data_IF_399894518361
#
_entry.id   IF_399894518361
#
_cell.length_a   1.000
_cell.length_b   1.000
_cell.length_c   1.000
_cell.angle_alpha   90.00
_cell.angle_beta   90.00
_cell.angle_gamma   90.00
#
_symmetry.space_group_name_H-M   'P 1'
#
loop_
_entity.id
_entity.type
_entity.pdbx_description
1 polymer ?
#
# COMPACT_ATOMS: atom_id res chain seq x y z
N UNK A 1 1.30 -60.94 -38.43
CA UNK A 1 0.03 -59.88 -38.93
C UNK A 1 -0.34 -58.93 -38.14
N UNK A 2 -0.52 -58.11 -38.01
CA UNK A 2 -1.13 -56.67 -37.42
C UNK A 2 -1.86 -56.26 -36.38
N UNK A 3 -2.12 -56.59 -35.12
CA UNK A 3 -2.66 -55.31 -34.50
C UNK A 3 -2.02 -53.90 -33.41
N UNK A 4 -2.15 -52.79 -34.05
CA UNK A 4 -1.52 -51.51 -33.21
C UNK A 4 -3.15 -50.85 -32.68
N UNK A 5 -2.88 -49.84 -31.72
CA UNK A 5 -3.31 -49.03 -30.94
C UNK A 5 -3.76 -49.20 -30.03
N UNK A 6 -3.90 -48.21 -28.94
CA UNK A 6 -3.45 -46.85 -28.49
C UNK A 6 -2.97 -46.59 -27.22
N UNK A 7 -1.88 -45.71 -27.04
CA UNK A 7 -2.38 -44.15 -26.37
C UNK A 7 -2.93 -43.32 -25.28
N UNK A 8 -2.37 -43.92 -24.11
CA UNK A 8 -1.92 -42.40 -23.32
C UNK A 8 -1.13 -42.49 -22.39
N UNK A 9 -0.17 -41.72 -22.93
CA UNK A 9 1.11 -41.45 -22.13
C UNK A 9 0.46 -40.58 -20.87
N UNK A 10 0.96 -40.76 -19.96
CA UNK A 10 0.42 -40.38 -18.33
C UNK A 10 0.84 -38.40 -18.49
N UNK A 11 -0.49 -37.74 -18.83
CA UNK A 11 -0.56 -36.20 -18.28
C UNK A 11 0.88 -35.82 -17.42
N UNK A 12 1.49 -34.78 -18.05
CA UNK A 12 1.89 -33.64 -18.20
C UNK A 12 2.30 -33.35 -16.32
N UNK A 13 3.84 -32.65 -16.17
CA UNK A 13 4.19 -31.90 -15.49
C UNK A 13 3.22 -30.90 -14.20
N UNK A 14 3.60 -32.10 -13.08
CA UNK A 14 3.82 -30.71 -11.82
C UNK A 14 3.17 -29.38 -12.31
N UNK A 15 1.99 -29.11 -11.96
CA UNK A 15 1.70 -28.04 -10.97
C UNK A 15 2.39 -27.15 -10.35
N UNK A 16 2.88 -26.24 -10.81
CA UNK A 16 4.04 -25.27 -9.90
C UNK A 16 3.20 -24.46 -9.42
N UNK A 17 2.81 -25.01 -8.00
CA UNK A 17 2.46 -23.36 -6.88
C UNK A 17 3.50 -22.84 -6.85
N UNK A 18 3.69 -21.93 -7.45
CA UNK A 18 4.30 -20.99 -7.21
C UNK A 18 4.02 -19.73 -6.54
N UNK A 19 4.74 -19.12 -5.37
CA UNK A 19 3.83 -18.09 -4.30
C UNK A 19 2.98 -17.47 -5.39
N UNK A 20 1.81 -17.21 -4.21
CA UNK A 20 0.79 -16.91 -5.12
C UNK A 20 1.45 -15.59 -4.46
N UNK A 21 1.23 -14.27 -5.54
CA UNK A 21 1.33 -12.89 -5.35
C UNK A 21 0.74 -12.28 -4.76
N UNK A 22 0.57 -12.09 -3.23
CA UNK A 22 -0.77 -11.01 -3.20
C UNK A 22 -0.59 -9.61 -3.31
N UNK A 23 -0.19 -9.66 -4.33
CA UNK A 23 0.01 -7.88 -5.31
C UNK A 23 -1.09 -8.12 -6.61
N UNK A 24 -1.70 -9.23 -5.99
CA UNK A 24 -3.31 -8.99 -7.17
C UNK A 24 -4.38 -8.33 -6.84
N UNK A 25 -4.34 -7.53 -5.78
CA UNK A 25 -5.32 -6.76 -5.02
C UNK A 25 -5.22 -5.40 -5.96
N UNK A 26 -5.96 -5.47 -6.99
CA UNK A 26 -5.80 -4.25 -7.74
C UNK A 26 -6.71 -2.94 -6.81
N UNK A 27 -5.56 -2.01 -6.10
CA UNK A 27 -6.05 -1.10 -5.34
C UNK A 27 -6.93 -0.12 -6.18
N UNK A 28 -7.93 -0.17 -5.65
CA UNK A 28 -9.11 0.93 -6.57
C UNK A 28 -8.80 2.16 -6.89
N UNK A 29 -7.35 2.60 -6.56
CA UNK A 29 -6.40 3.67 -7.13
C UNK A 29 -5.05 3.64 -7.53
N UNK A 30 -4.94 3.51 -8.40
CA UNK A 30 -3.49 3.26 -9.41
C UNK A 30 -3.06 4.48 -9.04
N UNK A 31 -2.04 4.79 -9.01
CA UNK A 31 -2.11 6.61 -8.63
C UNK A 31 -0.48 6.35 -10.10
N UNK A 32 -0.92 7.36 -10.89
CA UNK A 32 0.39 7.43 -11.99
C UNK A 32 1.29 8.06 -11.54
N UNK A 33 2.49 7.25 -10.84
CA UNK A 33 3.59 7.50 -10.45
C UNK A 33 4.58 8.51 -11.13
N UNK A 34 4.63 7.89 -12.38
CA UNK A 34 5.14 8.71 -13.58
C UNK A 34 4.83 10.08 -13.65
N UNK A 35 3.47 10.23 -14.10
CA UNK A 35 2.88 11.75 -13.75
C UNK A 35 2.92 12.23 -12.95
N UNK A 36 3.15 12.27 -11.52
CA UNK A 36 3.20 12.72 -10.35
C UNK A 36 4.73 12.62 -9.85
N UNK A 37 5.50 12.30 -10.64
CA UNK A 37 7.11 12.17 -10.62
C UNK A 37 7.26 11.66 -9.09
N UNK A 38 7.07 10.68 -8.50
CA UNK A 38 7.37 9.53 -7.72
C UNK A 38 7.75 8.22 -8.05
N UNK A 39 8.37 8.07 -9.23
CA UNK A 39 8.93 6.69 -8.88
C UNK A 39 10.12 6.71 -8.21
N UNK A 40 10.78 5.18 -8.02
CA UNK A 40 11.77 5.00 -7.18
C UNK A 40 12.89 4.94 -8.23
N UNK A 41 12.81 5.14 -9.27
CA UNK A 41 13.91 4.90 -10.78
C UNK A 41 14.70 6.45 -10.50
N UNK A 42 15.81 6.58 -9.72
CA UNK A 42 16.23 8.37 -9.71
C UNK A 42 17.82 8.23 -10.99
N UNK A 43 17.52 7.00 -11.68
CA UNK A 43 18.80 6.94 -12.34
C UNK A 43 18.81 8.04 -13.24
N UNK A 44 17.51 8.99 -13.84
CA UNK A 44 17.56 10.31 -14.60
C UNK A 44 17.94 11.25 -14.02
N UNK A 45 18.12 11.50 -12.03
CA UNK A 45 18.77 12.66 -11.46
C UNK A 45 20.29 12.80 -11.44
N UNK A 46 20.52 13.91 -11.61
CA UNK A 46 22.19 13.95 -11.45
C UNK A 46 22.56 14.06 -10.46
N UNK A 47 23.74 13.77 -10.32
CA UNK A 47 24.61 13.36 -8.88
C UNK A 47 24.81 14.14 -7.77
N UNK A 48 24.52 15.92 -8.07
CA UNK A 48 24.87 16.61 -7.30
C UNK A 48 24.16 16.54 -5.96
N UNK A 49 24.56 16.39 -5.20
CA UNK A 49 23.90 16.91 -3.50
C UNK A 49 22.87 17.43 -3.23
N UNK A 50 22.97 18.75 -3.40
CA UNK A 50 22.33 20.17 -3.55
C UNK A 50 20.92 19.70 -4.09
N UNK A 51 20.79 19.58 -5.21
CA UNK A 51 20.23 18.97 -6.24
C UNK A 51 19.16 18.08 -5.50
N UNK A 52 19.90 16.99 -5.40
CA UNK A 52 19.25 15.91 -5.00
C UNK A 52 18.40 16.18 -3.61
N UNK A 53 18.88 16.94 -2.76
CA UNK A 53 18.60 17.61 -1.15
C UNK A 53 16.73 18.42 -1.60
N UNK A 54 17.35 19.37 -2.73
CA UNK A 54 15.64 20.10 -3.31
C UNK A 54 14.84 19.06 -3.68
N UNK A 55 15.32 18.10 -4.25
CA UNK A 55 14.22 16.72 -4.73
C UNK A 55 13.62 16.08 -3.29
N UNK A 56 14.77 15.42 -2.30
CA UNK A 56 14.03 15.33 -1.08
C UNK A 56 12.97 16.49 0.32
N UNK A 57 13.04 17.87 -0.37
CA UNK A 57 12.49 18.58 -0.03
C UNK A 57 10.90 18.49 -0.13
N UNK A 58 10.95 18.47 -2.31
CA UNK A 58 9.99 18.42 -2.79
C UNK A 58 9.26 17.17 -1.85
N UNK A 59 9.71 16.18 -1.99
CA UNK A 59 8.88 14.97 -1.59
C UNK A 59 8.46 14.85 -0.13
N UNK A 60 9.05 15.65 0.75
CA UNK A 60 8.86 15.90 2.06
C UNK A 60 7.49 16.94 2.11
N UNK A 61 7.77 17.54 1.13
CA UNK A 61 6.30 18.53 0.93
C UNK A 61 5.34 18.24 0.59
N UNK A 62 4.99 17.46 -0.06
CA UNK A 62 4.29 16.52 -0.39
C UNK A 62 3.78 15.34 0.12
N UNK A 63 4.46 14.97 0.83
CA UNK A 63 4.49 13.44 1.99
C UNK A 63 3.64 14.43 2.86
N UNK A 64 3.93 16.03 3.34
CA UNK A 64 3.43 16.27 4.68
C UNK A 64 2.11 16.80 4.07
N UNK A 65 1.59 17.60 3.30
CA UNK A 65 0.51 17.98 2.49
C UNK A 65 -0.80 16.53 2.35
N UNK A 66 -0.27 15.42 1.62
CA UNK A 66 -0.92 14.25 2.14
C UNK A 66 -1.50 13.42 3.11
N UNK A 67 -0.76 13.72 4.57
CA UNK A 67 -0.35 13.50 5.49
C UNK A 67 -1.63 14.42 6.56
N UNK A 68 -1.67 15.97 6.02
CA UNK A 68 -2.23 16.62 6.79
C UNK A 68 -3.83 16.47 6.39
N UNK A 69 -3.68 16.15 4.64
CA UNK A 69 -5.58 15.90 4.27
C UNK A 69 -5.64 14.35 4.55
N UNK A 70 -4.97 13.51 4.35
CA UNK A 70 -5.25 12.81 5.35
C UNK A 70 -6.13 12.16 6.88
N UNK A 71 -5.42 12.87 7.73
CA UNK A 71 -5.54 13.07 8.84
C UNK A 71 -7.03 13.71 8.74
N UNK A 72 -7.33 14.96 8.58
CA UNK A 72 -8.34 15.52 8.04
C UNK A 72 -9.77 14.94 7.94
N UNK A 73 -9.22 14.19 6.67
CA UNK A 73 -10.39 13.11 6.01
C UNK A 73 -10.84 11.84 6.98
N UNK A 74 -10.11 11.24 7.84
CA UNK A 74 -9.92 10.82 8.75
C UNK A 74 -10.64 11.05 10.06
N UNK A 75 -10.18 12.09 10.42
CA UNK A 75 -11.37 13.11 11.53
C UNK A 75 -12.69 13.24 11.29
N UNK A 76 -13.18 13.52 9.62
CA UNK A 76 -14.71 14.06 9.13
C UNK A 76 -15.20 12.85 9.53
N UNK A 77 -14.52 11.32 9.01
CA UNK A 77 -14.69 10.28 9.26
C UNK A 77 -15.49 9.60 10.61
N UNK A 78 -14.82 9.79 11.36
CA UNK A 78 -14.91 9.43 13.12
C UNK A 78 -15.78 10.31 13.41
N UNK A 79 -15.73 11.39 13.24
CA UNK A 79 -17.04 12.33 14.00
C UNK A 79 -18.42 12.13 12.99
N UNK A 80 -18.27 11.50 11.69
CA UNK A 80 -19.80 11.48 11.09
C UNK A 80 -20.17 9.93 11.78
N UNK A 81 -19.08 8.82 11.88
CA UNK A 81 -19.85 7.60 12.36
C UNK A 81 -19.75 8.03 14.00
N UNK A 82 -19.42 8.65 14.69
CA UNK A 82 -20.26 9.13 16.00
C UNK A 82 -21.70 10.08 15.93
N UNK A 83 -21.76 10.76 15.17
CA UNK A 83 -22.73 11.12 14.94
C UNK A 83 -24.08 10.29 14.94
N UNK A 84 -23.77 9.05 13.57
CA UNK A 84 -24.40 8.22 13.51
C UNK A 84 -24.92 7.40 14.66
N UNK A 85 -23.62 7.19 15.81
CA UNK A 85 -24.10 6.54 17.04
C UNK A 85 -23.22 5.04 16.65
N UNK A 86 -22.16 5.15 15.34
CA UNK A 86 -21.27 3.96 15.42
C UNK A 86 -20.48 3.94 15.89
N UNK A 87 -19.60 3.11 16.33
CA UNK A 87 -18.00 2.88 17.33
C UNK A 87 -17.29 3.97 16.43
N UNK A 88 -16.42 4.73 17.48
CA UNK A 88 -15.21 5.34 17.05
C UNK A 88 -14.20 5.26 16.24
N UNK A 89 -13.72 3.75 16.34
CA UNK A 89 -12.67 2.91 15.76
C UNK A 89 -13.34 1.75 14.85
N UNK A 90 -12.30 1.13 14.02
CA UNK A 90 -13.08 -0.14 13.44
C UNK A 90 -12.07 -0.76 12.89
N UNK A 91 -11.50 -1.89 13.89
CA UNK A 91 -10.62 -2.66 14.20
C UNK A 91 -10.15 -3.28 12.59
N UNK A 92 -11.11 -4.10 11.79
CA UNK A 92 -10.64 -4.36 10.59
C UNK A 92 -10.39 -3.36 9.25
N UNK A 93 -10.75 -1.76 9.50
CA UNK A 93 -10.10 -0.49 8.76
C UNK A 93 -8.68 -0.17 8.92
N UNK A 94 -8.35 -0.40 10.46
CA UNK A 94 -7.02 -0.61 10.74
C UNK A 94 -6.22 -1.40 10.15
N UNK A 95 -6.66 -2.56 10.15
CA UNK A 95 -6.33 -3.81 9.74
C UNK A 95 -5.78 -3.47 7.77
N UNK A 96 -6.66 -2.72 7.55
CA UNK A 96 -6.37 -2.44 6.36
C UNK A 96 -5.38 -1.38 5.60
N UNK A 97 -5.22 -0.69 6.98
CA UNK A 97 -3.96 0.50 6.97
C UNK A 97 -2.89 -0.28 7.20
N UNK A 98 -2.52 -0.90 8.41
CA UNK A 98 -1.07 -1.74 8.17
C UNK A 98 -0.83 -2.12 7.45
N UNK A 99 -1.81 -3.15 6.68
CA UNK A 99 -1.21 -4.00 5.68
C UNK A 99 -0.85 -3.05 4.50
N UNK A 100 -1.58 -1.88 4.14
CA UNK A 100 -0.93 -1.06 2.86
C UNK A 100 0.48 -0.64 3.32
N UNK A 101 1.00 -0.34 4.29
CA UNK A 101 2.21 0.04 4.58
C UNK A 101 3.07 -1.09 5.26
N UNK A 102 2.70 -2.31 4.67
CA UNK A 102 3.61 -3.60 5.36
C UNK A 102 4.96 -3.49 4.14
N UNK A 103 4.78 -3.15 2.96
CA UNK A 103 5.16 -2.65 2.14
C UNK A 103 6.73 -2.36 2.21
N UNK A 104 7.34 -1.45 3.19
CA UNK A 104 8.01 -0.62 4.11
C UNK A 104 8.75 -1.86 5.57
N UNK A 105 8.30 -2.58 5.96
CA UNK A 105 8.56 -3.70 6.64
C UNK A 105 8.06 -3.03 8.29
N UNK A 106 9.29 -3.43 9.14
CA UNK A 106 8.74 -2.63 10.39
C UNK A 106 8.61 -1.31 10.83
N UNK A 107 9.47 -0.59 9.82
CA UNK A 107 9.06 1.20 10.00
C UNK A 107 7.52 1.15 9.26
N UNK A 108 6.77 0.58 8.53
CA UNK A 108 6.02 0.73 7.50
C UNK A 108 4.27 0.21 8.36
N UNK A 109 4.84 -1.01 9.49
CA UNK A 109 3.92 -0.60 10.42
C UNK A 109 3.80 0.54 11.50
N UNK A 110 5.13 1.54 11.68
CA UNK A 110 4.90 2.53 12.68
C UNK A 110 4.65 3.61 12.43
N UNK A 111 4.87 3.83 10.85
CA UNK A 111 4.11 4.94 9.84
C UNK A 111 2.58 4.62 9.92
N UNK A 112 2.07 3.31 10.03
CA UNK A 112 0.81 2.99 9.64
C UNK A 112 0.05 3.95 11.47
N UNK A 113 0.80 2.98 12.11
CA UNK A 113 0.79 3.35 14.26
C UNK A 113 0.15 4.98 13.93
N UNK A 114 1.79 5.88 13.29
CA UNK A 114 1.17 7.09 13.81
C UNK A 114 -0.06 7.84 12.71
N UNK A 115 -0.07 7.41 11.60
CA UNK A 115 -1.05 7.97 10.72
C UNK A 115 -2.33 7.72 11.31
N UNK A 116 -2.57 6.26 12.05
CA UNK A 116 -3.74 6.16 12.54
C UNK A 116 -4.26 7.30 13.79
N UNK A 117 -2.91 7.26 14.49
CA UNK A 117 -3.06 7.90 15.44
C UNK A 117 -3.50 9.60 15.55
N UNK A 118 -2.78 10.30 14.20
CA UNK A 118 -3.09 11.99 13.37
C UNK A 118 -4.76 11.90 13.46
N UNK A 119 -5.01 10.59 13.05
CA UNK A 119 -6.66 10.94 12.27
C UNK A 119 -7.61 10.54 13.52
N UNK A 120 -7.56 9.70 14.42
CA UNK A 120 -8.59 9.05 15.17
C UNK A 120 -8.03 9.39 16.78
N UNK A 121 -7.23 9.97 17.01
CA UNK A 121 -6.66 10.13 18.66
C UNK A 121 -5.70 9.10 18.95
N UNK A 122 -5.51 9.26 20.09
CA UNK A 122 -4.37 8.10 20.99
C UNK A 122 -5.92 7.13 21.20
N UNK A 123 -5.24 6.08 21.37
CA UNK A 123 -5.86 4.39 22.43
C UNK A 123 -6.37 4.96 23.57
N UNK A 124 -7.02 4.77 24.34
CA UNK A 124 -7.45 4.80 25.57
C UNK A 124 -7.24 5.76 26.33
N UNK A 125 -8.16 6.94 26.01
CA UNK A 125 -8.59 8.19 26.83
C UNK A 125 -10.37 7.80 27.26
#
# INVERSE_FOLDING_TARGET
MAKSEAVSDQNDQQRNDGPTDPAGAELPFALDLEALNLSSDVAALPDDIDELRVEVDRMDAVILAAIQRRSAVSKKIGAHRMATGGPRLVHSREMKVLDRFSALGTEGHTLAMLLLRLGRGPLGR
#
